data_IF_238291091103
#
_entry.id   IF_238291091103
#
_cell.length_a   1.000
_cell.length_b   1.000
_cell.length_c   1.000
_cell.angle_alpha   90.00
_cell.angle_beta   90.00
_cell.angle_gamma   90.00
#
_symmetry.space_group_name_H-M   'P 1'
#
loop_
_entity.id
_entity.type
_entity.pdbx_description
1 polymer ?
#
# COMPACT_ATOMS: atom_id res chain seq x y z
N UNK A 1 15.70 12.61 4.74
CA UNK A 1 15.08 12.44 3.97
C UNK A 1 14.39 12.73 2.72
N UNK A 2 14.29 11.85 1.77
CA UNK A 2 13.40 12.79 0.37
C UNK A 2 12.71 12.43 0.37
N UNK A 3 11.99 14.07 0.26
CA UNK A 3 10.08 14.20 0.85
C UNK A 3 9.69 13.43 -0.55
N UNK A 4 8.34 12.18 -0.54
CA UNK A 4 7.67 11.34 -1.19
C UNK A 4 7.30 12.87 -2.28
N UNK A 5 7.32 12.57 -3.47
CA UNK A 5 6.57 13.76 -4.48
C UNK A 5 5.61 12.94 -5.13
N UNK A 6 4.60 13.92 -5.79
CA UNK A 6 2.94 13.39 -6.57
C UNK A 6 3.32 12.13 -6.81
N UNK A 7 3.78 11.94 -7.76
CA UNK A 7 4.31 10.50 -8.63
C UNK A 7 4.09 9.59 -7.62
N UNK A 8 5.24 9.65 -6.78
CA UNK A 8 5.21 8.42 -5.97
C UNK A 8 4.07 7.68 -5.27
N UNK A 9 3.10 9.11 -4.59
CA UNK A 9 1.90 8.42 -4.14
C UNK A 9 1.17 7.63 -5.27
N UNK A 10 1.69 7.82 -6.43
CA UNK A 10 0.45 7.00 -7.54
C UNK A 10 1.35 5.80 -7.76
N UNK A 11 1.82 5.30 -7.51
CA UNK A 11 3.46 4.05 -7.51
C UNK A 11 2.81 3.16 -6.68
N UNK A 12 2.97 3.98 -5.51
CA UNK A 12 2.94 3.29 -4.42
C UNK A 12 1.59 2.89 -4.05
N UNK A 13 0.07 3.40 -4.68
CA UNK A 13 -0.91 3.07 -4.74
C UNK A 13 -1.32 2.12 -5.81
N UNK A 14 -0.53 2.40 -6.70
CA UNK A 14 -0.65 0.72 -7.80
C UNK A 14 -0.38 -0.06 -7.26
N UNK A 15 1.04 0.04 -6.52
CA UNK A 15 1.27 -1.39 -5.37
C UNK A 15 0.49 -2.17 -3.91
N UNK A 16 -0.14 -0.78 -3.72
CA UNK A 16 -1.07 -1.24 -3.02
C UNK A 16 -2.01 -2.38 -3.66
N UNK A 17 -2.66 -1.49 -4.62
CA UNK A 17 -3.78 -2.21 -5.00
C UNK A 17 -3.79 -3.25 -5.87
N UNK A 18 -2.37 -3.99 -6.02
CA UNK A 18 -1.75 -4.99 -6.94
C UNK A 18 -0.90 -5.80 -6.36
N UNK A 19 -1.40 -5.79 -4.51
CA UNK A 19 -0.74 -6.30 -3.62
C UNK A 19 -0.93 -7.85 -3.93
N UNK A 20 -1.88 -8.71 -4.26
CA UNK A 20 -1.95 -9.99 -4.62
C UNK A 20 -1.71 -10.52 -5.44
N UNK A 21 -1.48 -9.92 -6.42
CA UNK A 21 -0.72 -9.79 -8.32
C UNK A 21 0.86 -10.13 -7.47
N UNK A 22 1.38 -9.19 -6.69
CA UNK A 22 3.10 -8.70 -5.92
C UNK A 22 3.35 -9.87 -5.15
N UNK A 23 2.31 -10.39 -4.73
CA UNK A 23 2.48 -11.69 -3.46
C UNK A 23 2.76 -13.48 -4.22
N UNK A 24 1.56 -13.38 -5.25
CA UNK A 24 2.02 -14.40 -6.27
C UNK A 24 3.02 -14.24 -7.26
N UNK A 25 3.64 -13.32 -7.77
CA UNK A 25 4.91 -13.38 -8.44
C UNK A 25 6.05 -13.48 -7.44
N UNK A 26 6.08 -12.84 -6.58
CA UNK A 26 7.10 -12.91 -5.32
C UNK A 26 7.21 -14.34 -4.97
N UNK A 27 6.18 -15.13 -4.65
CA UNK A 27 6.29 -16.81 -4.53
C UNK A 27 6.30 -17.96 -6.13
N UNK A 28 5.98 -17.55 -6.86
CA UNK A 28 5.91 -18.33 -8.19
C UNK A 28 6.83 -17.93 -9.20
N UNK A 29 7.16 -16.88 -9.53
CA UNK A 29 7.73 -16.64 -10.45
C UNK A 29 9.69 -16.21 -10.00
N UNK A 30 9.93 -16.05 -8.99
CA UNK A 30 11.20 -16.21 -8.66
C UNK A 30 12.47 -16.56 -9.53
N UNK A 31 12.08 -17.83 -10.13
CA UNK A 31 13.13 -18.71 -11.13
C UNK A 31 12.84 -17.99 -12.85
N UNK A 32 11.95 -17.36 -13.14
CA UNK A 32 12.00 -16.26 -14.38
C UNK A 32 12.20 -14.71 -14.28
N UNK A 33 12.40 -14.38 -12.94
CA UNK A 33 12.36 -12.74 -12.77
C UNK A 33 14.08 -12.77 -12.54
N UNK A 34 14.26 -10.90 -13.16
CA UNK A 34 15.68 -11.08 -12.93
C UNK A 34 16.09 -10.39 -10.96
N UNK A 35 17.22 -10.98 -10.61
CA UNK A 35 17.55 -10.70 -8.91
C UNK A 35 16.94 -8.96 -8.79
N UNK A 36 17.26 -8.22 -9.54
CA UNK A 36 16.72 -6.66 -9.04
C UNK A 36 14.99 -6.27 -9.40
N UNK A 37 14.25 -7.27 -9.82
CA UNK A 37 12.93 -7.06 -9.94
C UNK A 37 12.59 -8.03 -8.66
N UNK A 38 13.15 -9.22 -8.37
CA UNK A 38 12.35 -9.99 -7.35
C UNK A 38 12.80 -9.33 -6.39
N UNK A 39 13.81 -8.20 -5.90
CA UNK A 39 14.53 -7.97 -4.50
C UNK A 39 13.47 -7.04 -4.62
N UNK A 40 12.94 -5.58 -5.60
CA UNK A 40 11.94 -4.81 -5.50
C UNK A 40 10.32 -5.04 -5.04
N UNK A 41 9.87 -6.39 -5.68
CA UNK A 41 8.90 -6.85 -5.47
C UNK A 41 8.98 -7.47 -4.00
N UNK A 42 9.80 -8.69 -3.11
CA UNK A 42 9.87 -8.98 -2.44
C UNK A 42 9.79 -7.44 -1.27
N UNK A 43 10.80 -6.61 -1.49
CA UNK A 43 10.73 -5.61 -0.66
C UNK A 43 9.50 -4.83 -0.52
N UNK A 44 8.69 -4.26 -1.98
CA UNK A 44 7.03 -3.86 -1.83
C UNK A 44 6.57 -4.76 -0.81
N UNK A 45 6.50 -6.24 -1.19
CA UNK A 45 5.09 -7.26 -0.39
C UNK A 45 5.49 -6.76 0.59
N UNK A 46 6.66 -6.52 0.98
CA UNK A 46 7.26 -6.67 3.02
C UNK A 46 7.12 -5.84 3.82
N UNK A 47 6.83 -4.73 2.76
CA UNK A 47 7.07 -3.25 3.18
C UNK A 47 5.33 -3.17 3.53
N UNK A 48 4.27 -3.20 2.46
CA UNK A 48 3.13 -3.60 2.54
C UNK A 48 2.50 -4.29 3.67
N UNK A 49 2.99 -5.81 3.83
CA UNK A 49 2.56 -6.89 4.82
C UNK A 49 3.30 -6.31 5.89
N UNK A 50 4.15 -5.60 6.66
CA UNK A 50 4.56 -4.83 7.65
C UNK A 50 3.27 -3.57 8.09
N UNK A 51 3.40 -2.58 7.22
CA UNK A 51 2.64 -2.03 7.74
C UNK A 51 1.19 -1.87 8.14
N UNK A 52 0.52 -2.96 7.19
CA UNK A 52 -0.80 -3.47 7.43
C UNK A 52 -0.99 -4.67 8.70
N UNK A 53 0.22 -5.13 8.95
CA UNK A 53 0.03 -6.33 10.42
C UNK A 53 0.27 -5.09 11.47
N UNK A 54 0.88 -4.12 11.45
CA UNK A 54 0.97 -2.93 12.22
C UNK A 54 -0.18 -1.78 12.97
N UNK A 55 -0.79 -1.59 11.83
CA UNK A 55 -1.87 -1.04 11.68
C UNK A 55 -3.11 -1.33 12.35
N UNK A 56 -3.32 -0.68 13.09
CA UNK A 56 -4.70 -0.38 14.38
C UNK A 56 -6.09 -1.43 13.33
N UNK A 57 -7.00 -1.95 14.14
CA UNK A 57 -7.98 -2.50 13.00
C UNK A 57 -9.04 -1.42 12.13
N UNK A 58 -9.21 -0.42 12.91
CA UNK A 58 -9.49 0.28 11.95
C UNK A 58 -8.69 0.97 10.35
N UNK A 59 -7.82 1.10 10.86
CA UNK A 59 -6.48 1.69 9.62
C UNK A 59 -6.12 0.16 8.62
N UNK A 60 -6.48 -0.91 9.38
CA UNK A 60 -6.50 -2.09 8.67
C UNK A 60 -7.81 -2.34 7.75
N UNK A 61 -8.69 -2.12 7.83
CA UNK A 61 -10.30 -1.64 7.73
C UNK A 61 -10.34 -0.46 6.64
N UNK A 62 -9.67 0.27 6.52
CA UNK A 62 -8.91 1.29 5.63
C UNK A 62 -8.56 1.13 4.46
N UNK A 63 -7.45 0.46 4.80
CA UNK A 63 -6.32 -0.49 3.78
C UNK A 63 -7.40 -1.40 2.83
N UNK A 64 -7.69 -2.36 3.67
CA UNK A 64 -9.08 -2.72 2.63
C UNK A 64 -10.04 -1.88 1.62
N UNK A 65 -10.83 -1.15 2.14
CA UNK A 65 -11.53 -0.73 1.55
C UNK A 65 -11.06 0.87 0.68
N UNK A 66 -10.20 1.08 0.86
CA UNK A 66 -9.18 2.15 0.09
C UNK A 66 -8.68 1.17 -1.52
N UNK A 67 -7.62 0.18 -1.05
CA UNK A 67 -7.37 -0.32 -2.07
C UNK A 67 -7.32 -1.90 -2.63
N UNK A 68 -8.39 -2.35 -1.83
CA UNK A 68 -8.45 -4.58 -2.42
C UNK A 68 -9.93 -4.26 -2.40
N UNK A 69 -10.91 -3.62 -1.76
CA UNK A 69 -12.14 -3.47 -2.33
C UNK A 69 -12.74 -2.50 -3.04
N UNK A 70 -11.76 -1.31 -3.08
CA UNK A 70 -12.09 -0.17 -4.16
C UNK A 70 -13.17 0.45 -3.59
N UNK A 71 -13.41 0.55 -2.63
CA UNK A 71 -14.68 1.31 -2.06
C UNK A 71 -14.52 3.05 -2.45
N UNK A 72 -15.70 3.49 -2.83
CA UNK A 72 -16.06 4.92 -3.16
C UNK A 72 -15.51 5.53 -1.79
N UNK A 73 -15.53 7.16 -1.37
CA UNK A 73 -14.57 7.94 -0.55
C UNK A 73 -15.93 7.91 -0.14
N UNK A 74 -16.72 8.34 -0.45
CA UNK A 74 -18.25 8.88 0.50
C UNK A 74 -18.64 7.45 1.04
N UNK A 75 -18.76 6.21 1.15
CA UNK A 75 -18.80 5.05 1.73
C UNK A 75 -18.04 4.57 2.46
N UNK A 76 -17.11 5.30 2.60
CA UNK A 76 -15.79 4.81 3.61
C UNK A 76 -15.77 5.81 4.42
N UNK A 77 -16.19 7.05 4.18
CA UNK A 77 -16.54 8.21 5.28
C UNK A 77 -17.61 7.76 6.44
N UNK A 78 -18.93 7.05 5.32
CA UNK A 78 -20.15 6.64 6.32
C UNK A 78 -19.55 5.78 7.11
N UNK A 79 -18.82 4.51 6.70
CA UNK A 79 -18.82 3.48 7.18
C UNK A 79 -18.02 3.75 8.55
N UNK A 80 -16.62 4.44 8.64
CA UNK A 80 -15.43 5.03 9.19
C UNK A 80 -16.45 5.88 10.29
N UNK A 81 -17.31 6.63 9.95
CA UNK A 81 -17.57 7.87 10.58
C UNK A 81 -16.72 9.01 10.47
N UNK A 82 -15.98 9.43 9.46
CA UNK A 82 -15.18 10.35 9.19
C UNK A 82 -15.46 11.19 7.95
N UNK A 83 -14.44 12.35 7.80
CA UNK A 83 -14.29 13.13 6.58
C UNK A 83 -13.76 12.45 5.52
N UNK A 84 -13.99 12.80 4.67
CA UNK A 84 -13.31 12.40 3.23
C UNK A 84 -11.86 13.03 3.07
N UNK A 85 -11.79 13.90 3.77
CA UNK A 85 -9.98 14.81 4.03
C UNK A 85 -9.68 13.95 4.82
N UNK A 86 -10.10 13.28 6.07
CA UNK A 86 -9.70 12.47 7.23
C UNK A 86 -8.88 10.93 6.15
N UNK A 87 -9.70 10.48 5.09
CA UNK A 87 -9.42 9.73 4.34
C UNK A 87 -8.20 9.83 3.92
N UNK A 88 -8.25 10.79 2.89
CA UNK A 88 -7.11 11.48 2.13
C UNK A 88 -6.03 11.90 2.59
N UNK A 89 -6.11 12.34 3.79
CA UNK A 89 -4.88 12.16 4.76
C UNK A 89 -4.07 10.88 5.10
N UNK A 90 -5.19 9.67 5.94
CA UNK A 90 -4.65 8.59 5.99
C UNK A 90 -3.87 8.08 5.00
N UNK A 91 -4.71 8.16 3.62
CA UNK A 91 -4.16 7.44 2.52
C UNK A 91 -2.30 7.97 2.33
N UNK A 92 -2.29 9.32 2.50
CA UNK A 92 -0.90 9.49 1.95
C UNK A 92 0.21 9.01 3.49
N UNK A 93 -0.38 9.20 4.53
CA UNK A 93 0.59 8.74 5.55
C UNK A 93 0.79 7.38 5.73
N UNK A 94 -0.40 6.45 5.58
CA UNK A 94 0.27 5.14 4.94
C UNK A 94 0.39 4.57 4.11
N UNK A 95 0.74 5.44 2.58
CA UNK A 95 1.83 5.49 1.82
C UNK A 95 3.23 6.25 1.96
N UNK A 96 3.07 7.03 3.04
CA UNK A 96 4.23 6.77 3.43
C UNK A 96 5.26 6.34 4.38
N UNK A 97 4.47 4.99 4.99
CA UNK A 97 5.16 4.25 5.93
C UNK A 97 5.11 3.21 4.88
N UNK A 98 4.35 2.90 3.92
CA UNK A 98 4.91 1.99 3.00
C UNK A 98 6.07 2.50 2.38
N UNK A 99 6.61 3.34 1.67
CA UNK A 99 7.47 4.19 0.96
C UNK A 99 9.12 3.98 1.99
N UNK A 100 8.47 4.03 3.63
CA UNK A 100 9.54 3.64 4.39
C UNK A 100 9.91 2.09 4.84
N UNK A 101 8.79 1.35 4.49
CA UNK A 101 9.29 -0.26 5.26
C UNK A 101 9.53 -0.70 3.47
N UNK A 102 9.24 -0.36 2.70
CA UNK A 102 9.87 -0.75 1.04
C UNK A 102 10.79 -0.14 0.99
N UNK A 103 12.05 -0.50 0.61
CA UNK A 103 13.29 -0.42 0.37
C UNK A 103 13.34 0.96 -1.35
N UNK A 104 12.21 1.95 -1.18
CA UNK A 104 11.50 2.93 -2.06
C UNK A 104 12.00 3.86 -1.84
N UNK A 105 12.67 4.36 -1.18
CA UNK A 105 13.18 5.84 -0.14
C UNK A 105 14.13 5.43 0.47
#
# INVERSE_FOLDING_TARGET
MSSLKSFDYKILSGYMENYQKLVDEYKTQASQMTEQRYNRVKSIVKGITEVYNNAMLQEQQLIKMLWWDKQPYDIIADVLGVTENTIKHARAVILGRVAKASVYI
#
